data_IF_314476184201
#
_entry.id   IF_314476184201
#
_cell.length_a   1.000
_cell.length_b   1.000
_cell.length_c   1.000
_cell.angle_alpha   90.00
_cell.angle_beta   90.00
_cell.angle_gamma   90.00
#
_symmetry.space_group_name_H-M   'P 1'
#
loop_
_entity.id
_entity.type
_entity.pdbx_description
1 polymer ?
#
# COMPACT_ATOMS: atom_id res chain seq x y z
N UNK A 1 12.56 -4.36 -15.35
CA UNK A 1 12.82 -3.98 -16.26
C UNK A 1 11.50 -3.92 -16.86
N UNK A 2 10.87 -4.67 -17.53
CA UNK A 2 9.76 -4.36 -18.28
C UNK A 2 8.86 -3.45 -17.95
N UNK A 3 8.58 -3.21 -16.27
CA UNK A 3 7.72 -2.60 -15.87
C UNK A 3 8.32 -0.90 -15.94
N UNK A 4 9.40 -0.92 -15.94
CA UNK A 4 9.67 0.35 -16.10
C UNK A 4 9.52 1.14 -17.49
N UNK A 5 9.79 0.24 -18.86
CA UNK A 5 9.60 0.13 -19.68
C UNK A 5 8.59 0.54 -20.13
N UNK A 6 7.17 -0.24 -20.10
CA UNK A 6 5.80 -0.21 -19.83
C UNK A 6 5.69 1.33 -19.15
N UNK A 7 6.05 1.78 -18.13
CA UNK A 7 5.35 2.97 -17.60
C UNK A 7 5.88 3.98 -18.44
N UNK A 8 7.26 3.99 -18.64
CA UNK A 8 7.58 5.16 -19.72
C UNK A 8 7.23 5.20 -20.57
N UNK A 9 7.03 4.46 -21.88
CA UNK A 9 6.04 4.10 -23.11
C UNK A 9 5.04 4.82 -22.43
N UNK A 10 4.39 4.41 -21.76
CA UNK A 10 2.80 5.37 -21.50
C UNK A 10 2.43 6.13 -20.94
N UNK A 11 3.83 6.62 -20.13
CA UNK A 11 4.27 8.23 -20.09
C UNK A 11 4.30 9.26 -21.37
N UNK A 12 5.44 8.48 -22.22
CA UNK A 12 5.44 9.36 -23.53
C UNK A 12 4.55 9.71 -24.40
N UNK A 13 3.40 8.64 -24.34
CA UNK A 13 1.81 8.61 -25.31
C UNK A 13 0.93 9.51 -24.29
N UNK A 14 0.97 9.81 -22.95
CA UNK A 14 -0.22 10.61 -22.21
C UNK A 14 0.40 11.79 -22.21
N UNK A 15 1.90 11.99 -22.76
CA UNK A 15 2.78 13.06 -22.56
C UNK A 15 2.50 13.81 -24.00
N UNK A 16 2.60 13.37 -24.70
CA UNK A 16 1.72 13.49 -26.77
C UNK A 16 0.69 13.95 -26.52
N UNK A 17 -0.03 12.97 -26.09
CA UNK A 17 -2.00 13.32 -25.95
C UNK A 17 -1.78 15.09 -25.16
N UNK A 18 -1.30 15.05 -24.13
CA UNK A 18 -1.56 16.36 -23.56
C UNK A 18 -1.37 17.44 -23.90
N UNK A 19 0.63 17.27 -24.98
CA UNK A 19 0.84 18.45 -26.04
C UNK A 19 -0.22 18.62 -26.78
N UNK A 20 -0.51 18.15 -27.89
CA UNK A 20 -1.77 17.74 -28.71
C UNK A 20 -3.31 18.92 -28.14
N UNK A 21 -3.36 18.34 -26.79
CA UNK A 21 -4.95 19.15 -26.32
C UNK A 21 -4.44 20.35 -25.67
N UNK A 22 -3.05 20.77 -25.18
CA UNK A 22 -2.68 22.21 -24.68
C UNK A 22 -2.52 22.78 -26.32
N UNK A 23 -2.34 22.27 -27.02
CA UNK A 23 -1.94 23.35 -28.11
C UNK A 23 -3.45 23.59 -29.20
N UNK A 24 -4.52 22.59 -28.82
CA UNK A 24 -5.93 22.96 -29.11
C UNK A 24 -6.58 23.96 -28.22
N UNK A 25 -6.23 23.56 -26.92
CA UNK A 25 -6.95 25.13 -26.06
C UNK A 25 -6.00 26.45 -26.09
N UNK A 26 -4.78 26.43 -26.44
CA UNK A 26 -3.97 27.43 -27.11
C UNK A 26 -4.79 28.27 -27.75
N UNK A 27 -4.93 27.43 -29.48
CA UNK A 27 -5.70 27.74 -30.47
C UNK A 27 -7.15 28.71 -30.22
N UNK A 28 -7.69 27.45 -29.83
CA UNK A 28 -8.83 28.15 -28.97
C UNK A 28 -9.12 29.35 -28.21
N UNK A 29 -7.74 29.73 -27.41
CA UNK A 29 -7.99 30.79 -26.87
C UNK A 29 -7.67 32.07 -28.08
N UNK A 30 -6.47 32.08 -28.51
CA UNK A 30 -5.96 33.23 -29.17
C UNK A 30 -7.48 33.45 -30.81
N UNK A 31 -8.31 32.58 -30.64
CA UNK A 31 -9.11 32.66 -31.66
C UNK A 31 -10.01 33.38 -31.21
N UNK A 32 -10.12 33.38 -29.77
CA UNK A 32 -11.38 33.77 -29.08
C UNK A 32 -11.01 34.96 -28.06
N UNK A 33 -9.55 35.49 -28.43
CA UNK A 33 -9.54 36.06 -27.53
C UNK A 33 -10.02 36.41 -25.62
N UNK A 34 -10.03 34.95 -25.75
CA UNK A 34 -10.46 34.74 -24.14
C UNK A 34 -12.12 35.07 -23.77
N UNK A 35 -13.07 35.35 -24.37
CA UNK A 35 -14.36 35.84 -24.34
C UNK A 35 -15.21 34.38 -23.80
N UNK A 36 -15.38 33.65 -23.89
CA UNK A 36 -15.39 32.13 -24.14
C UNK A 36 -15.07 30.75 -23.08
N UNK A 37 -15.72 30.42 -22.18
CA UNK A 37 -15.54 29.16 -21.34
C UNK A 37 -14.93 27.75 -22.41
N UNK A 38 -13.60 27.99 -21.49
CA UNK A 38 -12.79 26.67 -21.99
C UNK A 38 -12.95 25.68 -20.83
N UNK A 39 -13.74 24.44 -21.42
CA UNK A 39 -13.58 23.34 -20.41
C UNK A 39 -11.87 22.29 -20.06
N UNK A 40 -11.18 22.94 -19.00
CA UNK A 40 -9.95 22.48 -18.45
C UNK A 40 -9.90 20.87 -18.06
N UNK A 41 -11.31 20.52 -17.35
CA UNK A 41 -11.12 19.51 -17.04
C UNK A 41 -10.48 18.05 -17.16
N UNK A 42 -10.51 18.02 -18.63
CA UNK A 42 -9.90 17.59 -19.64
C UNK A 42 -8.55 16.87 -19.64
N UNK A 43 -8.05 18.72 -19.78
CA UNK A 43 -6.21 19.23 -19.50
C UNK A 43 -6.18 18.26 -18.29
N UNK A 44 -6.69 18.63 -17.15
CA UNK A 44 -6.49 18.69 -16.02
C UNK A 44 -6.61 16.80 -15.46
N UNK A 45 -7.20 16.31 -15.98
CA UNK A 45 -7.33 14.59 -15.90
C UNK A 45 -6.39 14.08 -16.71
N UNK A 46 -5.81 14.27 -17.88
CA UNK A 46 -5.18 13.81 -18.67
C UNK A 46 -3.49 14.44 -17.91
N UNK A 47 -3.50 15.49 -17.20
CA UNK A 47 -2.32 15.81 -16.32
C UNK A 47 -1.80 14.78 -15.01
N UNK A 48 -3.16 14.72 -13.96
CA UNK A 48 -3.34 13.76 -13.10
C UNK A 48 -2.69 12.34 -13.72
N UNK A 49 -3.43 12.31 -14.97
CA UNK A 49 -2.82 10.75 -15.04
C UNK A 49 -1.48 10.50 -15.28
N UNK A 50 -0.70 11.54 -16.19
CA UNK A 50 0.41 11.81 -16.15
C UNK A 50 1.47 11.71 -15.02
N UNK A 51 1.08 12.57 -13.90
CA UNK A 51 1.81 12.57 -12.35
C UNK A 51 1.61 11.34 -11.83
N UNK A 52 0.56 10.32 -11.90
CA UNK A 52 0.63 9.13 -11.47
C UNK A 52 1.62 8.12 -12.24
N UNK A 53 1.51 8.34 -13.63
CA UNK A 53 2.39 7.58 -14.21
C UNK A 53 3.96 7.89 -14.00
N UNK A 54 4.29 9.01 -14.09
CA UNK A 54 5.79 9.71 -13.48
C UNK A 54 5.97 8.92 -12.01
N UNK A 55 5.34 9.40 -10.90
CA UNK A 55 5.11 8.74 -9.79
C UNK A 55 5.78 7.43 -9.73
N UNK A 56 4.89 6.27 -10.82
CA UNK A 56 5.08 5.05 -10.80
C UNK A 56 6.78 4.99 -11.27
N UNK A 57 7.13 5.37 -12.30
CA UNK A 57 8.03 5.20 -13.10
C UNK A 57 9.22 5.85 -11.90
N UNK A 58 9.17 6.51 -11.29
CA UNK A 58 10.30 7.38 -9.80
C UNK A 58 10.49 5.89 -9.18
N UNK A 59 9.20 5.50 -8.62
CA UNK A 59 9.04 4.66 -7.59
C UNK A 59 10.01 3.29 -8.27
N UNK A 60 9.65 2.37 -9.20
CA UNK A 60 10.57 1.39 -9.51
C UNK A 60 12.25 1.45 -10.28
N UNK A 61 12.52 3.32 -10.32
CA UNK A 61 13.41 3.55 -10.36
C UNK A 61 14.14 3.17 -9.23
N UNK A 62 13.57 3.76 -7.98
CA UNK A 62 14.29 4.24 -6.53
C UNK A 62 14.46 2.63 -6.66
N UNK A 63 13.40 1.83 -6.73
CA UNK A 63 13.79 -0.11 -6.60
C UNK A 63 14.82 -0.54 -7.10
N UNK A 64 15.37 0.03 -8.42
CA UNK A 64 16.37 -0.15 -9.34
C UNK A 64 17.49 0.46 -8.43
N UNK A 65 17.20 1.22 -7.79
CA UNK A 65 18.54 2.07 -7.47
C UNK A 65 18.89 1.16 -5.84
N UNK A 66 18.46 1.20 -5.34
CA UNK A 66 18.06 0.06 -4.14
C UNK A 66 18.97 -1.42 -4.16
N UNK A 67 18.80 -2.04 -5.63
CA UNK A 67 19.02 -3.16 -6.14
C UNK A 67 21.30 -2.54 -6.45
N UNK A 68 20.77 -1.46 -7.30
CA UNK A 68 22.52 -1.69 -7.14
C UNK A 68 23.47 -1.30 -5.99
N UNK A 69 22.81 -0.70 -4.71
CA UNK A 69 23.68 -1.21 -3.51
C UNK A 69 23.35 -2.30 -2.74
N UNK A 70 23.42 -3.74 -3.67
CA UNK A 70 23.81 -4.62 -3.15
C UNK A 70 24.86 -4.74 -3.36
N UNK A 71 26.32 -4.16 -4.08
CA UNK A 71 27.52 -3.87 -4.01
C UNK A 71 28.05 -3.96 -2.40
N UNK A 72 27.04 -3.94 -1.39
CA UNK A 72 27.76 -3.75 -0.21
C UNK A 72 27.29 -5.18 0.65
N UNK A 73 28.39 -5.51 1.19
CA UNK A 73 28.12 -7.09 1.32
C UNK A 73 26.72 -7.42 2.84
N UNK A 74 26.54 -5.76 3.48
CA UNK A 74 25.72 -6.50 4.56
C UNK A 74 23.96 -6.37 3.41
N UNK A 75 24.08 -5.28 2.66
CA UNK A 75 22.82 -5.36 1.77
C UNK A 75 22.78 -6.49 0.91
N UNK A 76 23.29 -7.27 0.63
CA UNK A 76 23.46 -8.41 -0.33
C UNK A 76 22.79 -9.56 1.04
N UNK A 77 23.49 -9.81 2.01
CA UNK A 77 23.02 -10.42 3.25
C UNK A 77 21.48 -10.47 3.37
N UNK A 78 21.13 -9.44 3.40
CA UNK A 78 19.44 -8.75 3.60
C UNK A 78 19.06 -9.35 2.54
N UNK A 79 19.52 -9.46 1.37
CA UNK A 79 18.78 -9.54 0.22
C UNK A 79 18.56 -11.17 0.30
N UNK A 80 19.34 -11.89 0.36
CA UNK A 80 19.58 -13.70 0.24
C UNK A 80 18.85 -13.78 1.26
N UNK A 81 18.89 -13.54 2.60
CA UNK A 81 18.11 -13.61 3.60
C UNK A 81 16.41 -13.74 3.73
N UNK A 82 16.13 -12.81 2.93
CA UNK A 82 14.56 -12.79 2.56
C UNK A 82 14.42 -13.15 1.15
N UNK A 83 15.27 -13.15 0.34
CA UNK A 83 15.16 -14.50 -0.77
C UNK A 83 14.78 -15.95 -0.02
N UNK A 84 15.29 -16.59 0.46
CA UNK A 84 15.63 -17.60 0.93
C UNK A 84 14.57 -17.96 1.88
N UNK A 85 13.84 -17.06 2.76
CA UNK A 85 12.29 -17.36 3.58
C UNK A 85 11.20 -16.97 2.71
N UNK A 86 11.48 -16.06 1.48
CA UNK A 86 10.38 -15.46 0.88
C UNK A 86 9.56 -17.00 0.89
N UNK A 87 9.66 -17.75 0.37
CA UNK A 87 8.50 -19.43 0.05
C UNK A 87 7.45 -18.93 1.56
N UNK A 88 8.58 -19.47 2.95
CA UNK A 88 7.70 -19.11 4.00
C UNK A 88 6.75 -18.04 4.57
N UNK A 89 7.54 -16.90 3.88
CA UNK A 89 6.99 -15.45 4.20
C UNK A 89 5.69 -15.80 3.40
N UNK A 90 5.50 -16.12 1.95
CA UNK A 90 4.29 -16.22 1.28
C UNK A 90 3.39 -16.79 2.24
N UNK A 91 3.84 -18.50 1.71
CA UNK A 91 2.89 -19.23 3.14
C UNK A 91 2.35 -18.44 4.66
N UNK A 92 3.06 -17.52 5.22
CA UNK A 92 2.98 -16.79 6.21
C UNK A 92 1.42 -16.03 5.88
N UNK A 93 1.98 -14.80 4.48
CA UNK A 93 1.35 -13.68 4.22
C UNK A 93 -0.11 -14.29 4.14
N UNK A 94 -0.59 -15.44 3.93
CA UNK A 94 -1.56 -16.22 3.05
C UNK A 94 -2.53 -16.57 4.38
N UNK A 95 -1.70 -17.10 4.92
CA UNK A 95 -2.64 -17.35 6.39
C UNK A 95 -2.86 -15.87 7.21
N UNK A 96 -1.67 -15.11 7.44
CA UNK A 96 -1.91 -13.65 7.93
C UNK A 96 -3.79 -13.39 7.09
N UNK A 97 -3.43 -13.19 6.12
CA UNK A 97 -4.72 -12.34 4.99
C UNK A 97 -5.84 -13.34 5.44
N UNK A 98 -6.02 -14.73 5.85
CA UNK A 98 -7.14 -15.16 5.99
C UNK A 98 -7.39 -14.76 7.11
N UNK A 99 -6.83 -15.05 8.77
CA UNK A 99 -7.27 -14.13 10.01
C UNK A 99 -7.18 -12.97 9.83
N UNK A 100 -6.95 -11.98 9.19
CA UNK A 100 -6.99 -10.46 9.29
C UNK A 100 -8.18 -10.46 8.19
N UNK A 101 -8.66 -10.96 7.33
CA UNK A 101 -10.15 -10.86 7.27
C UNK A 101 -11.40 -11.25 7.58
N UNK A 102 -10.56 -12.33 8.21
CA UNK A 102 -11.97 -12.53 9.16
C UNK A 102 -11.86 -11.78 10.19
N UNK A 103 -11.49 -11.09 11.03
CA UNK A 103 -11.50 -9.63 11.52
C UNK A 103 -11.96 -9.07 11.27
N UNK A 104 -11.94 -8.53 9.94
CA UNK A 104 -12.05 -7.45 9.25
C UNK A 104 -14.05 -7.84 8.68
N UNK A 105 -14.12 -9.04 8.46
CA UNK A 105 -15.48 -9.04 8.20
C UNK A 105 -16.33 -9.25 9.93
N UNK A 106 -15.78 -9.87 10.81
CA UNK A 106 -16.16 -9.68 12.35
C UNK A 106 -16.40 -8.29 12.91
N UNK A 107 -15.30 -7.35 12.65
CA UNK A 107 -15.70 -6.12 13.07
C UNK A 107 -16.23 -5.10 11.99
N UNK A 108 -16.40 -5.29 11.55
CA UNK A 108 -17.34 -4.65 10.42
C UNK A 108 -18.92 -5.06 10.43
N UNK A 109 -19.12 -6.03 10.59
CA UNK A 109 -20.56 -6.91 11.10
C UNK A 109 -20.64 -6.41 12.44
N UNK A 110 -19.91 -6.26 13.64
CA UNK A 110 -20.31 -5.97 14.85
C UNK A 110 -20.16 -4.35 15.66
N UNK A 111 -19.74 -3.48 14.34
CA UNK A 111 -19.48 -2.03 14.90
C UNK A 111 -19.86 -1.02 13.64
N UNK A 112 -20.06 -1.52 12.48
CA UNK A 112 -20.69 -0.91 11.29
C UNK A 112 -21.44 0.51 11.79
N UNK A 113 -22.49 0.12 12.95
CA UNK A 113 -23.77 0.98 12.84
C UNK A 113 -23.18 1.66 14.15
N UNK A 114 -21.91 1.31 15.10
CA UNK A 114 -21.57 2.10 16.24
C UNK A 114 -20.50 2.97 15.77
N UNK A 115 -19.63 2.74 14.96
CA UNK A 115 -18.57 3.26 15.06
C UNK A 115 -18.10 3.75 13.44
N UNK A 116 -18.13 5.09 13.69
CA UNK A 116 -17.12 5.98 11.72
C UNK A 116 -16.18 5.22 11.35
N UNK A 117 -15.33 4.55 12.39
CA UNK A 117 -14.12 3.75 12.08
C UNK A 117 -14.73 2.60 11.21
N UNK A 118 -15.71 1.76 11.61
CA UNK A 118 -16.31 0.55 10.98
C UNK A 118 -17.36 1.21 9.98
N UNK A 119 -17.44 2.13 8.81
CA UNK A 119 -18.46 2.56 8.42
C UNK A 119 -17.96 1.85 7.13
N UNK A 120 -17.03 1.59 6.51
CA UNK A 120 -16.55 0.84 5.52
C UNK A 120 -15.63 -0.05 5.89
N UNK A 121 -15.38 -1.31 4.64
CA UNK A 121 -14.39 -2.40 4.54
C UNK A 121 -13.26 -1.79 4.43
N UNK A 122 -12.78 -0.53 4.16
CA UNK A 122 -11.45 0.22 3.51
C UNK A 122 -11.12 0.78 5.26
N UNK A 123 -11.96 1.38 5.33
CA UNK A 123 -11.82 2.08 6.97
C UNK A 123 -11.86 1.46 8.23
N UNK A 124 -12.41 0.25 8.38
CA UNK A 124 -12.09 -0.81 9.46
C UNK A 124 -10.86 -1.37 8.77
N UNK A 125 -10.59 -1.85 7.50
CA UNK A 125 -9.23 -2.34 7.70
C UNK A 125 -8.18 -1.37 7.90
N UNK A 126 -8.16 0.06 7.75
CA UNK A 126 -7.24 0.63 8.25
C UNK A 126 -7.56 0.55 9.99
N UNK A 127 -8.39 1.03 10.90
CA UNK A 127 -8.30 0.76 11.97
C UNK A 127 -8.17 -0.32 12.37
N UNK A 128 -8.10 -1.86 11.54
CA UNK A 128 -7.25 -3.01 11.83
C UNK A 128 -5.80 -2.21 12.16
N UNK A 129 -5.24 -2.02 11.35
CA UNK A 129 -4.07 -2.04 10.63
C UNK A 129 -3.41 -0.40 12.30
N UNK A 130 -4.42 -0.10 12.44
CA UNK A 130 -3.78 0.85 13.23
C UNK A 130 -3.98 0.03 15.04
N UNK A 131 -4.67 -0.92 15.34
CA UNK A 131 -4.70 -1.74 16.39
C UNK A 131 -3.47 -2.40 16.41
N UNK A 132 -3.61 -2.98 15.19
CA UNK A 132 -1.64 -3.59 14.77
C UNK A 132 -0.66 -2.55 15.28
N UNK A 133 -0.74 -2.08 14.94
CA UNK A 133 0.41 -0.77 15.41
C UNK A 133 0.14 -0.44 17.13
N UNK A 134 -0.33 -0.61 17.66
CA UNK A 134 -1.17 -0.10 18.69
C UNK A 134 -1.46 1.03 19.21
N UNK A 135 -1.77 1.80 17.93
CA UNK A 135 -2.03 3.29 17.64
C UNK A 135 -3.73 3.59 18.06
N UNK A 136 -4.51 2.84 18.03
CA UNK A 136 -5.54 2.64 18.06
C UNK A 136 -6.50 3.28 19.57
N UNK A 137 -7.39 4.13 19.83
CA UNK A 137 -8.27 4.90 20.87
C UNK A 137 -9.17 3.39 21.36
N UNK A 138 -8.73 2.71 22.39
CA UNK A 138 -9.52 1.31 22.54
C UNK A 138 -11.08 1.22 23.11
N UNK A 139 -10.73 2.80 23.72
CA UNK A 139 -12.05 3.77 24.44
C UNK A 139 -12.90 3.43 23.85
N UNK A 140 -13.09 3.66 22.33
CA UNK A 140 -14.70 4.03 21.28
C UNK A 140 -14.88 2.28 20.76
N UNK A 141 -14.37 1.22 21.24
CA UNK A 141 -14.53 -0.10 21.34
C UNK A 141 -15.25 -0.35 21.88
N UNK A 142 -14.72 -0.25 23.38
CA UNK A 142 -15.49 -0.41 24.91
C UNK A 142 -16.35 0.38 24.70
N UNK A 143 -16.80 1.51 24.26
CA UNK A 143 -17.84 2.27 24.66
C UNK A 143 -18.86 1.62 23.89
N UNK A 144 -18.98 1.11 22.51
CA UNK A 144 -19.54 0.53 21.14
C UNK A 144 -20.38 -0.56 21.97
N UNK A 145 -19.23 -1.61 22.66
CA UNK A 145 -20.22 -2.64 23.37
C UNK A 145 -19.28 -3.26 24.56
N UNK A 146 -19.96 -3.24 25.73
CA UNK A 146 -19.18 -2.90 27.12
C UNK A 146 -18.41 -4.48 27.07
N UNK A 147 -19.24 -5.72 26.73
CA UNK A 147 -19.10 -6.91 26.63
C UNK A 147 -17.71 -7.85 25.38
N UNK A 148 -18.73 -8.14 24.11
CA UNK A 148 -17.95 -8.11 22.46
C UNK A 148 -16.81 -7.55 22.21
N UNK A 149 -16.68 -5.96 22.53
CA UNK A 149 -15.79 -4.99 22.24
C UNK A 149 -14.35 -5.41 22.84
N UNK A 150 -14.31 -5.56 24.04
CA UNK A 150 -13.19 -5.99 24.98
C UNK A 150 -12.65 -7.09 24.66
N UNK A 151 -13.33 -8.11 24.49
CA UNK A 151 -13.38 -10.06 24.26
C UNK A 151 -12.87 -9.72 22.64
N UNK A 152 -13.14 -9.37 21.48
CA UNK A 152 -13.35 -9.26 20.03
C UNK A 152 -11.57 -8.39 20.06
N UNK A 153 -11.45 -7.34 20.77
CA UNK A 153 -10.24 -6.47 20.87
C UNK A 153 -8.55 -7.11 21.01
N UNK A 154 -8.90 -7.98 22.65
CA UNK A 154 -8.01 -8.52 23.10
C UNK A 154 -7.76 -9.64 22.22
N UNK A 155 -8.61 -10.33 21.88
CA UNK A 155 -8.44 -11.69 20.79
C UNK A 155 -7.60 -11.35 19.39
N UNK A 156 -7.94 -10.22 19.36
CA UNK A 156 -7.66 -9.83 17.72
C UNK A 156 -5.83 -9.40 18.03
N UNK A 157 -5.78 -8.93 19.15
CA UNK A 157 -4.39 -8.36 19.84
C UNK A 157 -3.53 -9.66 20.13
N UNK A 158 -3.97 -10.64 21.06
CA UNK A 158 -3.56 -11.71 21.04
C UNK A 158 -2.87 -12.32 19.85
N UNK A 159 -3.55 -12.52 18.88
CA UNK A 159 -3.39 -13.59 17.76
C UNK A 159 -2.84 -12.96 16.58
N UNK A 160 -3.17 -11.39 16.09
CA UNK A 160 -2.34 -10.74 15.59
C UNK A 160 -1.19 -10.46 15.78
N UNK A 161 -1.23 -9.43 16.91
CA UNK A 161 -0.18 -9.22 17.34
C UNK A 161 1.14 -9.77 17.76
N UNK A 162 0.65 -10.57 19.25
CA UNK A 162 1.47 -11.70 20.02
C UNK A 162 2.20 -12.56 18.72
N UNK A 163 0.95 -13.72 18.06
CA UNK A 163 0.94 -14.72 17.50
C UNK A 163 1.69 -14.58 16.30
N UNK A 164 0.92 -13.70 15.13
CA UNK A 164 1.55 -13.29 14.15
C UNK A 164 2.51 -12.58 14.18
N UNK A 165 2.89 -11.38 14.72
CA UNK A 165 4.44 -10.93 14.68
C UNK A 165 5.34 -11.69 15.12
N UNK A 166 5.09 -12.70 16.12
CA UNK A 166 6.29 -12.97 16.58
C UNK A 166 6.71 -14.57 15.48
N UNK A 167 5.57 -15.09 15.03
CA UNK A 167 5.91 -15.53 13.57
C UNK A 167 6.55 -15.23 12.85
N UNK A 168 5.91 -14.12 12.15
CA UNK A 168 6.93 -12.86 11.16
C UNK A 168 8.66 -13.10 11.47
N UNK A 169 8.62 -12.60 12.93
CA UNK A 169 10.26 -12.52 13.41
C UNK A 169 10.97 -13.48 13.03
N UNK A 170 10.29 -14.62 13.89
CA UNK A 170 11.05 -16.07 13.83
C UNK A 170 10.99 -16.89 12.43
N UNK A 171 10.50 -16.29 11.49
CA UNK A 171 10.63 -16.67 10.17
C UNK A 171 12.07 -16.23 9.33
N UNK A 172 12.08 -14.76 9.33
CA UNK A 172 13.02 -13.14 9.59
C UNK A 172 14.34 -14.12 9.75
N UNK A 173 13.80 -14.47 11.60
CA UNK A 173 15.55 -14.58 12.05
C UNK A 173 16.12 -15.71 12.02
N UNK A 174 15.12 -16.88 11.62
CA UNK A 174 15.54 -18.32 10.58
C UNK A 174 16.20 -18.04 10.13
N UNK A 175 16.06 -17.07 8.56
CA UNK A 175 16.13 -17.02 7.46
C UNK A 175 17.99 -15.93 7.29
N UNK A 176 17.58 -15.23 8.39
CA UNK A 176 18.87 -14.18 8.87
C UNK A 176 20.29 -15.06 8.95
N UNK A 177 20.01 -16.40 10.27
CA UNK A 177 20.58 -17.19 10.37
C UNK A 177 21.16 -17.89 9.35
N UNK A 178 20.54 -18.40 8.25
CA UNK A 178 20.69 -19.29 7.29
C UNK A 178 21.75 -18.84 6.62
N UNK A 179 21.41 -17.02 6.10
CA UNK A 179 22.24 -16.61 5.06
C UNK A 179 23.67 -15.92 6.01
N UNK A 180 23.74 -16.33 7.03
CA UNK A 180 24.86 -15.96 7.95
C UNK A 180 25.75 -17.30 7.52
N UNK A 181 25.29 -18.00 7.99
CA UNK A 181 25.91 -19.77 7.76
C UNK A 181 26.57 -19.90 6.84
N UNK A 182 25.63 -19.42 5.58
CA UNK A 182 26.21 -19.93 4.52
C UNK A 182 27.29 -18.74 3.35
N UNK A 183 27.82 -17.78 4.03
CA UNK A 183 28.87 -16.88 3.97
C UNK A 183 30.39 -16.83 4.43
#
# INVERSE_FOLDING_TARGET
QFGIIGCSLGSIGVYFWRFQETNRISKLFEQTNGYIYINLQLAVYVNDVLTFLLGYCCFFSMIKFVQLFRFNQRVSLFAETLKYCAKELISFSLMFAIVFMAYLCLFYLLFVSKLLSCSSLLTTAQMLFEMTLMKFDASQIMAADAFLGPFCFALFIFLVVFVCLSMFVSIISNGFRHAKDNQ
#
